data_IF_796012410680
#
_entry.id   IF_796012410680
#
_cell.length_a   1.000
_cell.length_b   1.000
_cell.length_c   1.000
_cell.angle_alpha   90.00
_cell.angle_beta   90.00
_cell.angle_gamma   90.00
#
_symmetry.space_group_name_H-M   'P 1'
#
loop_
_entity.id
_entity.type
_entity.pdbx_description
1 polymer ?
#
# COMPACT_ATOMS: atom_id res chain seq x y z
N UNK A 1 20.41 -14.50 38.90
CA UNK A 1 19.50 -14.48 40.57
C UNK A 1 17.93 -14.63 40.30
N UNK A 2 17.68 -13.97 38.46
CA UNK A 2 15.94 -13.97 38.43
C UNK A 2 15.92 -15.03 37.63
N UNK A 3 16.63 -15.57 37.27
CA UNK A 3 16.33 -16.64 35.86
C UNK A 3 16.66 -18.35 36.50
N UNK A 4 16.97 -18.08 37.84
CA UNK A 4 17.25 -19.87 38.66
C UNK A 4 16.12 -19.98 38.99
N UNK A 5 15.09 -19.26 39.54
CA UNK A 5 13.60 -19.41 39.94
C UNK A 5 12.65 -20.06 38.80
N UNK A 6 11.91 -21.29 39.01
CA UNK A 6 11.38 -21.84 37.78
C UNK A 6 9.75 -20.76 37.60
N UNK A 7 9.48 -20.11 38.42
CA UNK A 7 8.79 -18.65 38.66
C UNK A 7 9.23 -17.79 37.43
N UNK A 8 10.32 -17.30 38.04
CA UNK A 8 11.15 -16.23 36.98
C UNK A 8 11.12 -16.05 35.66
N UNK A 9 11.84 -17.46 35.58
CA UNK A 9 11.61 -18.57 33.67
C UNK A 9 10.29 -18.33 33.16
N UNK A 10 9.22 -18.77 33.44
CA UNK A 10 8.13 -19.32 33.02
C UNK A 10 7.73 -17.41 32.83
N UNK A 11 7.57 -16.16 33.80
CA UNK A 11 7.64 -14.87 33.22
C UNK A 11 8.30 -14.73 31.92
N UNK A 12 9.25 -14.76 32.10
CA UNK A 12 10.39 -13.82 30.91
C UNK A 12 9.74 -14.82 29.82
N UNK A 13 9.54 -16.29 29.26
CA UNK A 13 9.02 -17.03 28.43
C UNK A 13 7.60 -16.60 27.79
N UNK A 14 6.84 -16.27 28.98
CA UNK A 14 5.39 -16.20 28.71
C UNK A 14 5.41 -14.44 27.72
N UNK A 15 6.14 -13.29 28.68
CA UNK A 15 7.07 -11.91 28.36
C UNK A 15 7.09 -12.03 26.62
N UNK A 16 8.23 -12.92 25.99
CA UNK A 16 8.86 -13.37 25.27
C UNK A 16 7.57 -13.55 24.46
N UNK A 17 6.69 -14.54 24.62
CA UNK A 17 5.96 -15.28 23.70
C UNK A 17 4.49 -14.48 23.06
N UNK A 18 4.08 -13.04 24.08
CA UNK A 18 3.41 -12.50 23.95
C UNK A 18 3.93 -11.48 22.95
N UNK A 19 5.66 -10.92 23.04
CA UNK A 19 5.83 -10.10 22.16
C UNK A 19 5.91 -10.25 20.95
N UNK A 20 5.92 -12.10 20.50
CA UNK A 20 6.26 -12.43 19.43
C UNK A 20 5.12 -12.76 18.84
N UNK A 21 4.13 -12.87 19.67
CA UNK A 21 2.77 -13.30 18.69
C UNK A 21 2.16 -12.11 18.09
N UNK A 22 2.47 -10.49 18.51
CA UNK A 22 1.83 -9.07 17.97
C UNK A 22 2.54 -8.58 17.45
N UNK A 23 3.56 -8.74 16.48
CA UNK A 23 3.83 -8.85 15.20
C UNK A 23 3.02 -8.22 14.12
N UNK A 24 2.50 -7.12 13.62
CA UNK A 24 1.63 -6.57 12.92
C UNK A 24 1.62 -7.25 11.61
N UNK A 25 0.91 -8.28 11.12
CA UNK A 25 1.16 -9.20 10.17
C UNK A 25 0.31 -7.81 8.67
N UNK A 26 1.19 -6.70 8.31
CA UNK A 26 1.02 -5.78 7.19
C UNK A 26 1.71 -6.14 5.91
N UNK A 27 1.01 -6.46 5.31
CA UNK A 27 1.47 -5.64 3.64
C UNK A 27 -0.28 -6.44 2.60
N UNK A 28 -1.47 -6.07 3.35
CA UNK A 28 -2.52 -5.75 2.35
C UNK A 28 -1.83 -4.81 1.15
N UNK A 29 -1.94 -5.15 -0.24
CA UNK A 29 -1.64 -4.41 -1.55
C UNK A 29 -2.08 -2.65 -1.22
N UNK A 30 -1.79 -1.68 -0.71
CA UNK A 30 -2.84 -0.50 -0.37
C UNK A 30 -2.16 0.38 -2.05
N UNK A 31 -3.48 0.38 -2.22
CA UNK A 31 -3.67 1.45 -3.74
C UNK A 31 -4.11 2.40 -3.05
N UNK A 32 -3.39 3.38 -3.59
CA UNK A 32 -3.93 5.17 -3.54
C UNK A 32 -5.41 5.12 -4.59
N UNK A 33 -6.63 5.62 -4.21
CA UNK A 33 -7.44 6.12 -5.58
C UNK A 33 -6.98 7.87 -5.57
N UNK A 34 -6.98 7.49 -7.13
CA UNK A 34 -6.63 9.33 -7.74
C UNK A 34 -7.94 9.38 -8.49
N UNK A 35 -8.03 10.60 -9.10
CA UNK A 35 -8.70 11.48 -10.14
C UNK A 35 -7.85 12.20 -11.07
N UNK A 36 -8.26 12.32 -12.69
CA UNK A 36 -7.14 13.00 -13.61
C UNK A 36 -8.12 13.76 -14.15
N UNK A 37 -8.35 15.24 -14.52
CA UNK A 37 -9.51 16.24 -15.03
C UNK A 37 -8.69 15.67 -16.59
N UNK A 38 -9.68 14.85 -17.52
CA UNK A 38 -9.77 14.22 -19.06
C UNK A 38 -10.56 15.41 -20.03
N UNK A 39 -10.39 16.12 -20.79
CA UNK A 39 -11.32 16.26 -21.68
C UNK A 39 -12.50 14.93 -22.11
N UNK A 40 -13.64 15.92 -22.45
CA UNK A 40 -15.31 14.86 -21.87
C UNK A 40 -14.44 14.44 -24.00
N UNK A 41 -13.85 15.21 -24.87
CA UNK A 41 -13.68 15.16 -26.37
C UNK A 41 -12.74 15.33 -26.83
N UNK A 42 -11.43 14.56 -27.33
CA UNK A 42 -10.26 14.73 -27.75
C UNK A 42 -10.28 15.28 -29.17
N UNK A 43 -10.95 14.75 -29.98
CA UNK A 43 -11.29 14.72 -31.34
C UNK A 43 -11.98 16.27 -32.24
N UNK A 44 -12.70 16.41 -31.02
CA UNK A 44 -13.32 18.01 -31.90
C UNK A 44 -12.84 18.68 -30.65
N UNK A 45 -12.87 20.17 -30.80
CA UNK A 45 -12.44 21.27 -30.31
C UNK A 45 -12.90 22.19 -29.77
N UNK A 46 -14.55 22.03 -29.85
CA UNK A 46 -16.44 22.36 -29.24
C UNK A 46 -16.02 23.12 -28.41
N UNK A 47 -15.76 21.76 -27.01
CA UNK A 47 -15.75 22.62 -25.95
C UNK A 47 -14.61 22.02 -25.11
N UNK A 48 -14.51 22.62 -23.79
CA UNK A 48 -13.58 22.57 -22.99
C UNK A 48 -13.43 21.68 -21.78
N UNK A 49 -14.79 21.09 -21.75
CA UNK A 49 -15.37 20.28 -20.63
C UNK A 49 -14.92 19.21 -20.44
N UNK A 50 -14.25 18.94 -19.01
CA UNK A 50 -13.34 17.56 -18.47
C UNK A 50 -14.38 17.04 -17.54
N UNK A 51 -14.19 15.27 -17.62
CA UNK A 51 -14.71 14.66 -16.61
C UNK A 51 -13.68 14.22 -15.28
N UNK A 52 -14.11 13.39 -14.42
CA UNK A 52 -12.70 12.99 -13.12
C UNK A 52 -12.74 11.79 -13.69
N UNK A 53 -11.63 10.91 -14.46
CA UNK A 53 -11.51 9.56 -14.79
C UNK A 53 -10.22 9.40 -13.31
N UNK A 54 -11.03 8.19 -12.83
CA UNK A 54 -10.59 7.37 -11.67
C UNK A 54 -9.63 6.82 -11.77
N UNK A 55 -8.23 6.29 -11.20
CA UNK A 55 -7.59 5.03 -11.40
C UNK A 55 -6.80 5.18 -9.79
N UNK A 56 -6.32 3.43 -9.73
CA UNK A 56 -5.46 3.16 -8.40
C UNK A 56 -4.23 3.06 -8.67
N UNK A 57 -3.55 3.79 -7.98
CA UNK A 57 -2.05 4.16 -7.67
C UNK A 57 -1.47 3.13 -6.67
N UNK A 58 -0.22 2.51 -7.07
CA UNK A 58 0.22 1.23 -6.33
C UNK A 58 1.65 2.08 -6.60
N UNK A 59 2.61 2.85 -5.57
CA UNK A 59 4.23 2.86 -5.36
C UNK A 59 4.61 2.29 -4.44
N UNK A 60 4.27 1.46 -4.44
CA UNK A 60 5.04 0.53 -2.79
C UNK A 60 6.43 0.02 -3.51
N UNK A 61 6.54 -0.47 -4.97
CA UNK A 61 7.52 -0.60 -5.40
C UNK A 61 8.36 0.20 -6.53
N UNK A 62 7.94 1.40 -6.67
CA UNK A 62 8.27 2.39 -7.40
C UNK A 62 9.18 3.13 -6.49
N UNK A 63 10.17 2.52 -5.84
CA UNK A 63 11.30 3.89 -5.26
C UNK A 63 11.85 4.51 -5.63
N UNK A 64 11.03 5.93 -6.25
CA UNK A 64 11.32 7.21 -6.11
C UNK A 64 12.79 7.40 -7.54
N UNK A 65 12.79 6.31 -7.90
CA UNK A 65 13.50 6.18 -9.39
C UNK A 65 12.63 6.69 -10.36
N UNK A 66 13.33 7.90 -11.06
CA UNK A 66 12.63 8.30 -12.09
C UNK A 66 12.35 7.51 -13.63
N UNK A 67 13.57 6.07 -12.99
CA UNK A 67 13.73 4.56 -14.40
C UNK A 67 13.12 3.46 -14.81
N UNK A 68 12.35 3.76 -13.10
CA UNK A 68 11.28 2.87 -13.38
C UNK A 68 10.22 2.65 -14.16
N UNK A 69 9.89 1.51 -14.61
CA UNK A 69 8.71 1.53 -15.59
C UNK A 69 7.83 1.83 -15.18
N UNK A 70 6.56 2.45 -15.82
CA UNK A 70 5.33 2.38 -15.09
C UNK A 70 4.45 1.10 -16.01
N UNK A 71 3.59 0.36 -14.93
CA UNK A 71 3.01 -0.99 -15.49
C UNK A 71 1.14 -0.07 -15.35
N UNK A 72 1.19 0.20 -16.63
CA UNK A 72 -1.03 0.67 -16.90
C UNK A 72 -1.65 -0.61 -17.48
N UNK A 73 -2.53 -0.94 -16.42
CA UNK A 73 -3.43 -1.72 -16.75
C UNK A 73 -4.53 -1.25 -17.45
N UNK A 74 -4.86 -1.25 -18.70
CA UNK A 74 -5.83 -0.86 -19.75
C UNK A 74 -7.02 -2.20 -19.91
N UNK A 75 -8.26 -2.32 -19.30
CA UNK A 75 -8.99 -3.32 -19.68
C UNK A 75 -9.55 -2.23 -20.97
N UNK A 76 -9.51 -3.65 -22.03
CA UNK A 76 -10.37 -3.73 -22.99
C UNK A 76 -11.58 -4.28 -23.13
N UNK A 77 -12.69 -3.71 -23.21
CA UNK A 77 -14.77 -4.61 -23.03
C UNK A 77 -14.48 -4.82 -24.80
#
# INVERSE_FOLDING_TARGET
MILDRPLGRMLVILGLSVTLCCAPIDAAYQYQTKTLDVPIDHFTYTSNATFKLRYLLNDTYAKGSTDGPILLYAVTR
#
